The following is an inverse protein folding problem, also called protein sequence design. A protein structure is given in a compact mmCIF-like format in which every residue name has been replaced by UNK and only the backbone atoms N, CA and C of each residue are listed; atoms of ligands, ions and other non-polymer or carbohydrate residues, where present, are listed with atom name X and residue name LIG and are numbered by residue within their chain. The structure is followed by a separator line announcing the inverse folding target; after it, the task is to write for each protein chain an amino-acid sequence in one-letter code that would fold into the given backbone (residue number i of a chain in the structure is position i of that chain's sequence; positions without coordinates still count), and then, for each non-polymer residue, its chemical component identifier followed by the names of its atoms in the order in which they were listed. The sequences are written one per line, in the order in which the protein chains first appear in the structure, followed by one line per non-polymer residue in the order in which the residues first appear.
data_IF_631571422506
#
_entry.id   IF_631571422506
#
_cell.length_a   1.000
_cell.length_b   1.000
_cell.length_c   1.000
_cell.angle_alpha   90.00
_cell.angle_beta   90.00
_cell.angle_gamma   90.00
#
_symmetry.space_group_name_H-M   'P 1'
#
loop_
_entity.id
_entity.type
_entity.pdbx_description
1 polymer ?
#
# COMPACT_ATOMS: atom_id res chain seq x y z
N UNK A 1 -20.61 -38.39 -3.62
CA UNK A 1 -21.67 -39.04 -2.57
C UNK A 1 -21.55 -37.96 -1.39
N UNK A 2 -23.21 -37.50 -1.31
CA UNK A 2 -23.71 -36.49 -0.38
C UNK A 2 -23.93 -34.65 -0.83
N UNK A 3 -24.85 -34.42 -1.54
CA UNK A 3 -25.57 -33.52 -1.89
C UNK A 3 -26.85 -33.63 -2.35
N UNK A 4 -28.08 -34.11 -1.02
CA UNK A 4 -29.26 -33.45 -1.83
C UNK A 4 -29.87 -33.26 -0.17
N UNK A 5 -30.03 -31.89 0.02
CA UNK A 5 -31.72 -31.31 0.85
C UNK A 5 -30.91 -29.81 1.09
N UNK A 6 -32.20 -29.23 0.10
CA UNK A 6 -32.19 -27.65 1.12
C UNK A 6 -33.80 -27.80 -0.79
N UNK A 7 -34.56 -28.50 -0.66
CA UNK A 7 -35.96 -27.94 -1.30
C UNK A 7 -36.59 -27.91 -0.03
N UNK A 8 -37.01 -27.12 0.13
CA UNK A 8 -38.90 -26.90 0.51
C UNK A 8 -38.70 -25.37 1.68
N UNK A 9 -39.47 -24.62 1.49
CA UNK A 9 -39.80 -23.90 1.98
C UNK A 9 -39.45 -23.26 2.29
N UNK A 10 -39.74 -21.44 1.70
CA UNK A 10 -40.03 -20.54 2.32
C UNK A 10 -39.94 -19.57 1.25
N UNK A 11 -40.86 -19.45 0.50
CA UNK A 11 -41.64 -18.11 -0.03
C UNK A 11 -43.34 -18.38 -0.07
N UNK A 12 -43.94 -17.41 0.45
CA UNK A 12 -45.64 -17.63 -0.16
C UNK A 12 -46.08 -17.46 -1.53
N UNK A 13 -46.87 -18.24 -1.62
CA UNK A 13 -46.97 -18.37 -3.29
C UNK A 13 -48.16 -16.66 -3.49
N UNK A 14 -47.81 -15.96 -3.06
CA UNK A 14 -48.84 -14.58 -2.81
C UNK A 14 -48.16 -13.53 -4.01
N UNK A 15 -46.92 -13.98 -4.09
CA UNK A 15 -46.17 -12.66 -5.01
C UNK A 15 -45.66 -12.65 -6.66
N UNK A 16 -47.02 -13.78 -6.73
CA UNK A 16 -47.07 -13.74 -8.50
C UNK A 16 -48.59 -13.83 -8.71
N UNK A 17 -49.00 -12.39 -8.09
CA UNK A 17 -50.26 -11.91 -8.27
C UNK A 17 -49.95 -11.58 -10.20
N UNK A 18 -51.10 -12.36 -11.05
CA UNK A 18 -51.29 -12.13 -12.59
C UNK A 18 -50.65 -11.16 -13.29
N UNK A 19 -49.61 -11.51 -13.83
CA UNK A 19 -49.13 -10.85 -15.08
C UNK A 19 -49.77 -11.09 -15.95
N UNK A 20 -51.51 -10.57 -15.89
CA UNK A 20 -52.64 -10.63 -17.38
C UNK A 20 -53.21 -9.30 -16.97
N UNK A 21 -52.77 -8.54 -18.28
CA UNK A 21 -53.62 -7.46 -18.89
C UNK A 21 -52.70 -6.35 -18.22
N UNK A 22 -51.50 -5.87 -18.82
CA UNK A 22 -51.47 -4.84 -19.56
C UNK A 22 -51.32 -4.39 -21.08
N UNK A 23 -52.53 -3.54 -21.15
CA UNK A 23 -52.66 -3.26 -22.61
C UNK A 23 -51.45 -2.81 -23.81
N UNK A 24 -51.23 -3.72 -24.04
CA UNK A 24 -50.11 -3.47 -25.43
C UNK A 24 -49.67 -2.10 -26.51
N UNK A 25 -50.85 -1.52 -26.14
CA UNK A 25 -50.42 -0.22 -26.92
C UNK A 25 -49.18 0.58 -26.33
N UNK A 26 -49.42 0.90 -25.04
CA UNK A 26 -47.97 1.61 -24.73
C UNK A 26 -46.83 1.16 -25.43
N UNK A 27 -45.98 0.03 -25.25
CA UNK A 27 -44.76 -0.58 -25.97
C UNK A 27 -44.86 -0.02 -26.90
N UNK A 28 -46.02 -0.53 -28.36
CA UNK A 28 -45.86 -0.24 -29.75
C UNK A 28 -45.85 1.55 -29.85
N UNK A 29 -46.53 2.24 -28.75
CA UNK A 29 -46.59 3.71 -29.24
C UNK A 29 -44.53 4.46 -28.79
N UNK A 30 -43.87 3.43 -27.69
CA UNK A 30 -42.65 3.72 -27.49
C UNK A 30 -41.69 3.68 -28.31
N UNK A 31 -41.95 2.39 -29.12
CA UNK A 31 -41.08 1.56 -30.22
C UNK A 31 -41.54 2.30 -31.27
N UNK A 32 -42.22 2.72 -31.97
CA UNK A 32 -42.28 3.26 -33.50
C UNK A 32 -41.94 4.87 -33.03
N UNK A 33 -42.57 5.65 -32.25
CA UNK A 33 -41.84 7.30 -31.94
C UNK A 33 -40.44 6.76 -31.81
N UNK A 34 -39.46 5.75 -30.77
CA UNK A 34 -37.79 6.06 -31.21
C UNK A 34 -37.41 5.87 -32.43
N UNK A 35 -38.08 4.60 -33.11
CA UNK A 35 -37.35 4.29 -34.63
C UNK A 35 -37.44 5.39 -35.38
N UNK A 36 -39.32 6.13 -35.06
CA UNK A 36 -38.89 7.36 -36.38
C UNK A 36 -38.22 8.48 -35.78
N UNK A 37 -37.55 8.60 -34.86
CA UNK A 37 -36.76 9.69 -34.31
C UNK A 37 -35.62 9.25 -34.54
N UNK A 38 -35.10 8.02 -34.96
CA UNK A 38 -33.57 7.87 -35.83
C UNK A 38 -33.58 8.49 -37.24
N UNK A 39 -34.25 7.96 -37.46
CA UNK A 39 -34.48 8.32 -38.93
C UNK A 39 -34.04 9.53 -39.34
N UNK A 40 -34.76 10.99 -38.72
CA UNK A 40 -34.00 12.23 -39.24
C UNK A 40 -32.99 12.84 -38.40
N UNK A 41 -31.61 12.34 -37.37
CA UNK A 41 -31.15 12.11 -36.62
C UNK A 41 -29.87 12.41 -38.82
N UNK A 42 -30.13 13.60 -39.04
CA UNK A 42 -29.29 14.21 -39.57
C UNK A 42 -27.18 13.66 -39.42
N UNK A 43 -26.78 12.99 -40.38
CA UNK A 43 -25.62 12.35 -40.11
C UNK A 43 -24.41 13.25 -39.07
N UNK A 44 -24.67 14.54 -39.65
CA UNK A 44 -23.81 15.78 -38.61
C UNK A 44 -24.19 15.36 -36.87
N UNK A 45 -25.05 15.44 -36.70
CA UNK A 45 -25.80 15.29 -35.59
C UNK A 45 -24.97 13.93 -34.50
N UNK A 46 -24.74 12.47 -35.54
CA UNK A 46 -24.15 11.35 -35.16
C UNK A 46 -22.78 12.16 -34.63
N UNK A 47 -21.94 12.10 -35.50
CA UNK A 47 -20.88 13.14 -35.84
C UNK A 47 -20.15 13.75 -34.54
N UNK A 48 -21.12 14.48 -34.29
CA UNK A 48 -21.02 15.61 -32.96
C UNK A 48 -20.69 14.91 -31.51
N UNK A 49 -21.68 14.07 -31.66
CA UNK A 49 -22.03 13.03 -30.34
C UNK A 49 -20.87 12.03 -30.22
N UNK A 50 -20.14 11.83 -31.31
CA UNK A 50 -18.89 10.75 -31.77
C UNK A 50 -17.65 11.86 -31.09
N UNK A 51 -17.85 13.14 -31.20
CA UNK A 51 -16.52 13.56 -31.67
C UNK A 51 -16.32 14.27 -29.88
N UNK A 52 -18.20 14.74 -29.28
CA UNK A 52 -18.20 14.97 -27.84
C UNK A 52 -17.41 13.57 -26.75
N UNK A 53 -17.87 12.57 -27.22
CA UNK A 53 -17.41 11.47 -26.09
C UNK A 53 -16.01 11.12 -26.61
N UNK A 54 -15.45 11.39 -27.60
CA UNK A 54 -13.78 11.30 -27.80
C UNK A 54 -12.95 12.02 -27.01
N UNK A 55 -13.40 13.45 -27.30
CA UNK A 55 -13.08 15.27 -26.16
C UNK A 55 -12.80 14.31 -24.97
N UNK A 56 -14.57 13.64 -24.16
CA UNK A 56 -14.03 13.81 -23.01
C UNK A 56 -13.55 12.37 -22.53
N UNK A 57 -13.25 11.81 -23.00
CA UNK A 57 -12.28 10.08 -22.82
C UNK A 57 -10.79 10.50 -22.61
N UNK A 58 -10.10 11.44 -23.06
CA UNK A 58 -9.09 12.24 -23.05
C UNK A 58 -8.51 13.17 -21.93
N UNK A 59 -9.14 13.15 -20.99
CA UNK A 59 -8.58 14.00 -19.95
C UNK A 59 -8.40 12.79 -18.68
N UNK A 60 -8.62 11.77 -18.38
CA UNK A 60 -8.11 10.81 -17.24
C UNK A 60 -6.46 11.14 -17.51
N UNK A 61 -5.86 12.23 -17.48
CA UNK A 61 -5.03 11.96 -16.71
C UNK A 61 -4.52 10.86 -15.80
N UNK A 62 -3.83 9.92 -15.89
CA UNK A 62 -3.28 8.66 -14.52
C UNK A 62 -2.86 9.19 -13.65
N UNK A 63 -3.22 9.92 -12.36
CA UNK A 63 -2.92 10.99 -10.83
C UNK A 63 -1.34 9.57 -10.93
N UNK A 64 -0.69 10.39 -11.33
CA UNK A 64 1.03 9.94 -10.95
C UNK A 64 0.86 9.22 -9.18
N UNK A 65 0.80 8.17 -9.11
CA UNK A 65 0.58 8.04 -7.31
C UNK A 65 1.94 8.08 -6.85
N UNK A 66 2.34 9.17 -5.88
CA UNK A 66 3.47 9.57 -5.65
C UNK A 66 4.47 8.76 -5.13
N UNK A 67 5.83 8.82 -6.09
CA UNK A 67 6.90 7.56 -5.34
C UNK A 67 7.11 7.34 -4.00
N UNK A 68 6.84 6.30 -2.97
CA UNK A 68 6.66 5.56 -1.49
C UNK A 68 7.97 6.28 -0.96
N UNK A 69 7.48 6.87 -0.21
CA UNK A 69 9.49 6.99 0.92
C UNK A 69 9.50 5.36 1.42
N UNK A 70 10.67 5.05 1.23
CA UNK A 70 11.31 3.92 1.31
C UNK A 70 11.81 4.11 2.77
N UNK A 71 11.69 3.30 3.59
CA UNK A 71 11.87 3.60 5.65
C UNK A 71 12.72 2.24 5.52
N UNK A 72 14.03 1.99 5.62
CA UNK A 72 14.77 0.97 5.62
C UNK A 72 14.68 0.47 7.49
N UNK A 73 14.62 -1.00 7.69
CA UNK A 73 14.61 -1.61 9.16
C UNK A 73 14.92 -2.80 8.89
N UNK A 74 16.56 -2.46 10.09
CA UNK A 74 16.99 -3.63 10.23
C UNK A 74 17.19 -3.85 11.88
N UNK A 75 17.01 -5.21 12.01
CA UNK A 75 16.59 -5.61 13.34
C UNK A 75 16.68 -7.53 13.46
N UNK A 76 17.77 -7.56 14.46
CA UNK A 76 18.06 -9.56 14.80
C UNK A 76 16.09 -9.83 15.05
N UNK A 77 15.77 -10.41 13.98
CA UNK A 77 14.45 -11.48 14.32
C UNK A 77 14.91 -12.74 14.06
N UNK A 78 16.30 -12.87 13.67
CA UNK A 78 16.73 -14.56 14.44
C UNK A 78 17.97 -14.54 15.27
N UNK A 79 18.35 -15.21 15.76
CA UNK A 79 19.88 -15.94 16.44
C UNK A 79 19.24 -15.05 17.94
N UNK A 80 20.11 -15.19 19.11
CA UNK A 80 20.22 -14.86 20.34
C UNK A 80 19.12 -13.78 20.96
N UNK A 81 19.07 -12.28 19.76
CA UNK A 81 18.61 -11.23 20.27
C UNK A 81 17.13 -11.25 19.42
N UNK A 82 16.47 -12.82 19.07
CA UNK A 82 15.54 -12.57 18.30
C UNK A 82 13.93 -12.19 18.52
N UNK A 83 14.22 -12.03 20.02
CA UNK A 83 12.76 -12.30 20.73
C UNK A 83 12.84 -10.12 20.77
N UNK A 84 13.76 -9.41 21.43
CA UNK A 84 13.60 -8.35 21.21
C UNK A 84 13.85 -7.29 20.16
N UNK A 85 14.48 -8.03 18.98
CA UNK A 85 14.22 -7.39 17.59
C UNK A 85 12.64 -7.65 17.06
N UNK A 86 12.04 -8.70 17.55
CA UNK A 86 10.79 -8.63 16.82
C UNK A 86 9.57 -7.67 17.77
N UNK A 87 9.69 -7.82 19.04
CA UNK A 87 9.55 -6.71 19.68
C UNK A 87 9.59 -5.33 19.07
N UNK A 88 10.71 -4.88 18.90
CA UNK A 88 10.90 -3.63 18.28
C UNK A 88 10.15 -3.50 16.45
N UNK A 89 9.75 -4.86 15.57
CA UNK A 89 9.63 -4.82 14.33
C UNK A 89 8.15 -4.58 14.75
N UNK A 90 7.45 -4.89 15.64
CA UNK A 90 5.93 -4.80 15.97
C UNK A 90 5.30 -3.34 16.51
N UNK A 91 6.24 -3.08 17.34
CA UNK A 91 6.41 -1.11 17.41
C UNK A 91 6.27 -0.57 15.92
N UNK A 92 7.38 -0.95 15.19
CA UNK A 92 7.09 -0.35 14.40
C UNK A 92 6.37 -0.49 13.17
N UNK A 93 5.64 -1.34 12.85
CA UNK A 93 4.43 -1.96 12.10
C UNK A 93 3.66 -1.20 12.59
N UNK A 94 3.10 -1.09 14.11
CA UNK A 94 1.86 -0.51 14.82
C UNK A 94 2.07 1.13 13.95
N UNK A 95 3.01 1.73 14.25
CA UNK A 95 3.27 3.29 14.15
C UNK A 95 3.34 3.33 12.31
N UNK A 96 3.61 2.75 11.66
CA UNK A 96 3.22 2.65 10.58
C UNK A 96 1.73 2.40 9.61
N UNK A 97 1.33 1.76 10.83
CA UNK A 97 -0.37 1.48 10.76
C UNK A 97 -1.29 2.71 10.70
N UNK A 98 -1.25 3.20 11.85
CA UNK A 98 -1.22 4.71 12.47
C UNK A 98 -1.16 5.25 11.46
N UNK A 99 -0.44 5.65 10.72
CA UNK A 99 0.62 6.66 10.17
C UNK A 99 1.19 6.17 9.24
N UNK A 100 0.47 5.58 7.50
CA UNK A 100 1.06 4.81 6.83
C UNK A 100 1.53 5.95 5.26
N UNK A 101 1.61 7.35 5.34
CA UNK A 101 1.72 8.64 4.45
C UNK A 101 2.44 9.41 5.52
N UNK A 102 2.51 9.75 4.91
CA UNK A 102 4.00 11.40 5.28
C UNK A 102 4.30 12.00 4.34
N UNK A 103 3.86 13.27 4.45
CA UNK A 103 4.05 14.23 3.11
C UNK A 103 3.28 14.50 2.20
N UNK A 104 2.03 13.28 1.92
CA UNK A 104 1.27 12.99 1.34
C UNK A 104 1.44 11.64 0.29
N UNK A 105 2.43 11.15 0.85
CA UNK A 105 3.39 9.87 0.05
C UNK A 105 3.13 8.71 0.72
N UNK A 106 3.26 7.80 0.52
CA UNK A 106 2.70 6.15 1.25
C UNK A 106 4.33 6.06 1.75
N UNK A 107 4.28 5.20 2.80
CA UNK A 107 5.66 4.97 3.51
C UNK A 107 5.95 3.76 3.13
N UNK A 108 6.98 3.24 2.82
CA UNK A 108 7.27 1.48 2.63
C UNK A 108 8.16 1.26 3.37
N UNK A 109 7.66 0.32 4.34
CA UNK A 109 8.58 -0.15 5.23
C UNK A 109 9.73 -1.84 4.53
N UNK A 110 11.01 -1.31 4.19
CA UNK A 110 12.22 -2.42 3.65
C UNK A 110 12.51 -2.98 4.97
N UNK A 111 12.12 -4.54 5.81
CA UNK A 111 12.81 -4.68 7.12
C UNK A 111 13.66 -5.89 6.20
N UNK A 112 14.88 -6.00 6.74
CA UNK A 112 15.81 -6.62 6.70
C UNK A 112 16.49 -7.51 8.20
N UNK A 113 16.65 -8.43 8.53
CA UNK A 113 17.16 -9.54 9.21
C UNK A 113 18.84 -9.11 9.14
N UNK A 114 19.09 -8.73 10.66
CA UNK A 114 20.88 -8.94 11.30
C UNK A 114 21.39 -10.30 11.79
N UNK A 115 20.21 -11.00 12.17
CA UNK A 115 20.68 -12.27 12.36
C UNK A 115 21.32 -12.30 14.02
N UNK A 116 21.26 -11.41 14.90
CA UNK A 116 22.01 -11.12 15.82
C UNK A 116 23.68 -11.12 15.75
N UNK A 117 24.00 -10.85 14.23
CA UNK A 117 25.36 -10.89 13.81
C UNK A 117 26.01 -9.30 13.55
N UNK A 118 27.53 -8.98 13.36
CA UNK A 118 28.22 -7.70 13.50
C UNK A 118 28.28 -7.31 11.78
N UNK A 119 28.39 -8.27 11.04
CA UNK A 119 29.01 -8.29 9.55
C UNK A 119 27.72 -8.38 8.83
N UNK A 120 26.54 -9.19 9.48
CA UNK A 120 24.98 -9.27 8.86
C UNK A 120 24.30 -8.12 9.27
N UNK A 121 24.53 -7.51 10.19
CA UNK A 121 24.07 -5.98 10.55
C UNK A 121 24.79 -4.81 9.91
N UNK A 122 26.07 -4.98 9.15
CA UNK A 122 26.58 -3.84 7.89
C UNK A 122 26.18 -4.17 6.88
N UNK A 123 26.12 -5.51 6.20
CA UNK A 123 25.34 -6.36 5.17
C UNK A 123 23.79 -5.74 4.98
N UNK A 124 23.12 -6.07 6.04
CA UNK A 124 21.76 -5.21 5.80
C UNK A 124 21.90 -3.95 5.89
N UNK A 125 22.57 -2.93 6.34
CA UNK A 125 22.51 -1.69 6.37
C UNK A 125 22.83 -0.98 4.58
N UNK A 126 24.35 -1.79 4.41
CA UNK A 126 24.58 -2.11 2.98
C UNK A 126 23.51 -1.54 2.15
N UNK A 127 22.91 -3.20 2.25
CA UNK A 127 21.73 -3.35 1.05
C UNK A 127 20.80 -2.15 1.15
N UNK A 128 20.50 -1.96 2.65
CA UNK A 128 19.21 -0.82 2.47
C UNK A 128 19.43 0.62 1.42
N UNK A 129 20.69 0.57 2.30
CA UNK A 129 21.54 2.39 1.34
C UNK A 129 21.53 2.04 -0.23
N UNK A 130 22.18 1.10 -0.76
CA UNK A 130 22.88 0.79 -2.20
C UNK A 130 21.86 -0.42 -3.15
N UNK A 131 20.85 -0.72 -2.73
CA UNK A 131 20.28 -1.58 -3.69
C UNK A 131 18.80 -1.14 -3.56
N UNK A 132 18.36 -0.84 -2.11
CA UNK A 132 16.73 -0.44 -1.60
C UNK A 132 16.49 1.36 -1.64
N UNK A 133 18.11 2.17 -1.51
CA UNK A 133 18.07 3.27 -1.53
C UNK A 133 17.04 4.05 -0.96
N UNK A 134 16.65 3.37 0.30
CA UNK A 134 16.08 3.65 1.41
C UNK A 134 16.26 5.43 2.19
N UNK A 135 15.62 5.96 2.36
CA UNK A 135 15.43 7.55 2.55
C UNK A 135 16.20 7.30 4.06
N UNK A 136 15.60 6.96 5.23
CA UNK A 136 16.17 6.90 6.54
C UNK A 136 16.55 5.42 6.90
N UNK A 137 16.61 5.13 8.06
CA UNK A 137 17.08 3.59 8.63
C UNK A 137 16.27 3.89 9.85
N UNK A 138 16.06 2.65 10.35
CA UNK A 138 14.94 2.49 11.79
C UNK A 138 16.19 0.69 12.27
N UNK A 139 16.53 1.02 13.94
CA UNK A 139 16.48 0.02 14.34
C UNK A 139 18.30 0.08 14.72
N UNK A 140 19.16 -0.60 15.61
CA UNK A 140 18.61 -1.94 15.99
C UNK A 140 18.68 -2.07 17.55
N UNK A 141 18.04 -3.41 17.81
CA UNK A 141 18.30 -3.82 18.70
C UNK A 141 19.69 -4.22 19.27
N UNK A 142 20.51 -3.81 20.00
CA UNK A 142 21.83 -3.91 20.51
C UNK A 142 22.95 -3.09 20.07
N UNK A 143 23.69 -2.71 21.00
CA UNK A 143 24.34 -0.82 20.67
C UNK A 143 25.49 -1.71 19.53
N UNK A 144 26.32 -3.12 20.02
CA UNK A 144 27.33 -3.62 18.92
C UNK A 144 27.13 -3.62 17.55
N UNK A 145 25.46 -4.05 17.39
CA UNK A 145 25.15 -4.11 15.92
C UNK A 145 25.05 -2.65 15.46
N UNK A 146 24.52 -1.89 16.36
CA UNK A 146 24.01 -0.77 15.56
C UNK A 146 25.26 0.31 15.41
N UNK A 147 26.39 -0.28 16.18
CA UNK A 147 27.66 0.49 15.44
C UNK A 147 28.24 -0.13 14.60
N UNK A 148 28.44 -1.38 14.17
CA UNK A 148 28.46 -1.81 12.91
C UNK A 148 27.89 -1.71 11.49
N UNK A 149 26.37 -1.33 12.11
CA UNK A 149 25.56 -0.90 10.53
C UNK A 149 25.49 0.79 10.76
N UNK A 150 25.79 1.25 11.66
CA UNK A 150 25.98 2.89 11.98
C UNK A 150 27.09 3.00 10.92
N UNK A 151 28.60 2.91 10.72
CA UNK A 151 29.38 3.37 10.16
C UNK A 151 29.17 3.00 8.40
N UNK A 152 28.43 2.16 8.34
CA UNK A 152 28.18 2.10 6.93
C UNK A 152 26.73 2.88 6.38
N UNK A 153 26.29 2.92 7.13
CA UNK A 153 24.98 4.50 7.40
C UNK A 153 25.78 5.88 6.69
N UNK A 154 26.85 6.25 7.52
CA UNK A 154 27.76 7.07 7.52
C UNK A 154 28.08 7.69 6.59
N UNK A 155 28.90 6.53 5.97
CA UNK A 155 29.34 6.15 4.76
C UNK A 155 28.49 6.74 3.47
N UNK A 156 27.41 6.02 3.41
CA UNK A 156 26.34 6.60 2.66
C UNK A 156 25.78 7.68 3.01
N UNK A 157 25.97 8.41 4.19
CA UNK A 157 24.91 9.35 4.47
C UNK A 157 23.88 9.50 4.46
N UNK A 158 23.36 8.25 5.02
CA UNK A 158 21.83 7.65 5.13
C UNK A 158 21.92 7.99 6.96
N UNK A 159 20.45 9.00 7.36
CA UNK A 159 20.53 9.00 8.83
C UNK A 159 19.97 7.44 9.30
N UNK A 160 20.07 7.09 10.41
CA UNK A 160 19.77 6.25 11.15
C UNK A 160 19.14 6.68 13.30
N UNK A 161 17.69 5.90 13.31
CA UNK A 161 17.40 5.94 14.24
C UNK A 161 17.86 4.73 15.15
N UNK A 162 18.32 4.84 16.43
CA UNK A 162 18.52 3.30 17.38
C UNK A 162 17.29 3.27 18.18
N UNK A 163 16.71 2.00 17.92
CA UNK A 163 15.81 1.55 18.88
C UNK A 163 15.85 1.49 20.29
N UNK A 164 17.15 0.25 20.45
CA UNK A 164 16.97 0.05 22.20
C UNK A 164 18.63 0.17 22.44
N UNK A 165 19.28 0.96 22.02
CA UNK A 165 20.96 1.39 22.20
C UNK A 165 21.42 1.86 23.26
N UNK A 166 21.67 1.14 24.47
CA UNK A 166 22.06 1.70 25.57
C UNK A 166 23.72 1.98 25.75
N UNK A 167 24.90 2.10 24.70
CA UNK A 167 26.01 2.39 24.93
C UNK A 167 25.83 3.24 24.32
N UNK A 168 26.61 4.99 24.87
CA UNK A 168 26.83 5.99 24.23
C UNK A 168 27.86 5.93 23.24
N UNK A 169 28.84 4.80 23.11
CA UNK A 169 29.63 5.36 21.94
C UNK A 169 28.78 4.96 20.54
N UNK A 170 27.75 4.44 20.64
CA UNK A 170 26.80 4.49 19.11
C UNK A 170 26.79 5.73 18.38
N UNK A 171 26.60 6.87 19.59
CA UNK A 171 26.33 8.15 19.07
C UNK A 171 27.61 9.04 18.78
N UNK A 172 28.64 8.36 19.71
CA UNK A 172 30.15 9.34 19.54
C UNK A 172 31.04 8.78 18.38
N UNK A 173 30.88 7.68 18.27
CA UNK A 173 32.19 7.12 17.00
C UNK A 173 30.88 6.99 15.47
N UNK A 174 29.58 6.90 15.71
CA UNK A 174 28.87 7.07 13.94
C UNK A 174 28.80 8.65 13.88
N UNK A 175 29.40 9.49 14.20
CA UNK A 175 28.88 10.38 13.87
C UNK A 175 27.43 11.13 13.96
N UNK A 176 27.00 12.10 13.31
CA UNK A 176 25.96 13.04 13.35
C UNK A 176 24.46 12.24 12.72
N UNK A 177 24.95 11.35 11.86
CA UNK A 177 23.30 10.43 11.44
C UNK A 177 23.12 9.81 12.18
N UNK A 178 23.49 9.16 13.60
CA UNK A 178 22.49 8.52 14.72
C UNK A 178 21.76 9.29 15.56
N UNK A 179 20.57 9.36 15.39
CA UNK A 179 19.74 9.99 16.71
C UNK A 179 19.47 8.90 17.74
N UNK A 180 20.12 9.61 18.85
CA UNK A 180 19.78 8.21 20.34
C UNK A 180 18.63 9.55 20.72
N UNK A 181 17.49 8.26 20.60
CA UNK A 181 16.37 9.05 22.18
C UNK A 181 16.71 8.74 23.46
N UNK A 182 16.96 10.03 24.26
CA UNK A 182 17.39 9.81 25.66
C UNK A 182 15.90 9.80 26.66
N UNK A 183 16.18 8.64 26.60
CA UNK A 183 15.16 8.11 28.19
C UNK A 183 15.70 8.97 29.51
#
# INVERSE_FOLDING_TARGET
MIFPILKNNLLPEHFFGKAADHPEPELRFWRNNLFWRMEDMKLGTLLSMAAMAVMGMGLALPAQAADPIKIGVYLPLTGQNAFGGQLELEGIQLAHKLKPTVLDRPVELVVVDNKSDKVEAANAVKRLTEHEKVLAIIGTYGSSLAMAGGEVAERAKVPVIGTSCTNPLVTQEIGRASCRERV
#
